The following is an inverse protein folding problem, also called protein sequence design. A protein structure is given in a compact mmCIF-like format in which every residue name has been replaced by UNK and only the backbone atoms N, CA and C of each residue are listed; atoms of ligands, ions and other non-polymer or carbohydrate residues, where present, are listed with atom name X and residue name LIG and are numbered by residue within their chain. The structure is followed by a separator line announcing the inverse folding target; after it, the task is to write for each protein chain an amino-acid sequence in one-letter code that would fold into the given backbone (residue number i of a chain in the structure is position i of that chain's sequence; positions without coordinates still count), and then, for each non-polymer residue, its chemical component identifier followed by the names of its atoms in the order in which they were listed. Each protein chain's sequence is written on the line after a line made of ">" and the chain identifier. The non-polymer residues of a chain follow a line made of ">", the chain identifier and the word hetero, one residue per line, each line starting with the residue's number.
data_IF_649956365809
#
_entry.id   IF_649956365809
#
_cell.length_a   1.000
_cell.length_b   1.000
_cell.length_c   1.000
_cell.angle_alpha   90.00
_cell.angle_beta   90.00
_cell.angle_gamma   90.00
#
_symmetry.space_group_name_H-M   'P 1'
#
loop_
_entity.id
_entity.type
_entity.pdbx_description
1 polymer ?
#
# COMPACT_ATOMS: atom_id res chain seq x y z
N UNK A 1 -2.04 11.49 -18.21
CA UNK A 1 -3.03 10.58 -17.31
C UNK A 1 -2.57 9.13 -17.61
N UNK A 2 -2.27 8.55 -18.66
CA UNK A 2 -3.10 7.16 -18.59
C UNK A 2 -1.38 6.19 -18.49
N UNK A 3 -0.08 6.75 -18.47
CA UNK A 3 0.74 5.81 -17.29
C UNK A 3 0.86 5.66 -16.00
N UNK A 4 -0.45 6.98 -15.44
CA UNK A 4 -0.28 6.91 -14.32
C UNK A 4 -1.43 6.03 -13.73
N UNK A 5 -2.42 5.86 -14.64
CA UNK A 5 -3.41 5.10 -14.53
C UNK A 5 -2.94 4.08 -14.29
N UNK A 6 -2.30 3.34 -15.32
CA UNK A 6 -2.07 1.65 -15.61
C UNK A 6 -0.60 1.65 -14.56
N UNK A 7 0.27 2.08 -13.86
CA UNK A 7 0.72 2.17 -12.99
C UNK A 7 0.03 2.32 -11.70
N UNK A 8 -0.97 2.77 -11.45
CA UNK A 8 -1.67 2.87 -10.16
C UNK A 8 -2.46 1.73 -10.44
N UNK A 9 -3.40 1.12 -11.54
CA UNK A 9 -4.01 -0.53 -11.34
C UNK A 9 -3.02 -1.70 -10.95
N UNK A 10 -1.70 -1.03 -11.58
CA UNK A 10 -0.88 -2.39 -11.42
C UNK A 10 -0.29 -2.29 -9.73
N UNK A 11 -0.55 -1.12 -9.16
CA UNK A 11 0.48 -1.21 -8.12
C UNK A 11 -0.25 -1.95 -7.03
N UNK A 12 -1.77 -1.38 -7.16
CA UNK A 12 -3.60 -1.76 -6.50
C UNK A 12 -3.16 -3.16 -6.16
N UNK A 13 -3.06 -3.59 -7.99
CA UNK A 13 -2.98 -5.13 -7.92
C UNK A 13 -2.36 -5.87 -7.15
N UNK A 14 -0.92 -5.72 -6.88
CA UNK A 14 0.14 -5.90 -6.38
C UNK A 14 -0.20 -5.77 -4.98
N UNK A 15 -0.19 -4.68 -4.21
CA UNK A 15 -0.78 -4.56 -2.98
C UNK A 15 -2.03 -5.68 -2.15
N UNK A 16 -3.14 -4.85 -3.38
CA UNK A 16 -3.97 -5.45 -2.57
C UNK A 16 -4.38 -7.18 -2.68
N UNK A 17 -3.44 -7.89 -3.85
CA UNK A 17 -3.24 -9.24 -3.89
C UNK A 17 -2.21 -9.93 -2.98
N UNK A 18 -1.11 -9.20 -2.43
CA UNK A 18 -0.84 -9.84 -1.52
C UNK A 18 -1.32 -9.29 0.04
N UNK A 19 -1.80 -8.54 -0.08
CA UNK A 19 -2.74 -8.30 1.95
C UNK A 19 -3.81 -9.26 1.46
N UNK A 20 -4.34 -9.76 0.78
CA UNK A 20 -5.53 -10.61 0.65
C UNK A 20 -5.08 -11.86 0.87
N UNK A 21 -3.62 -12.20 0.61
CA UNK A 21 -3.11 -13.64 0.75
C UNK A 21 -2.33 -13.59 2.08
N UNK A 22 -1.63 -12.29 2.73
CA UNK A 22 -1.40 -12.28 4.45
C UNK A 22 -3.02 -12.07 5.10
N UNK A 23 -3.86 -11.69 4.43
CA UNK A 23 -5.10 -11.92 5.58
C UNK A 23 -5.39 -12.98 5.72
N UNK A 24 -5.90 -13.65 4.49
CA UNK A 24 -6.23 -15.17 4.71
C UNK A 24 -5.42 -16.21 5.25
N UNK A 25 -4.09 -15.83 5.35
CA UNK A 25 -3.36 -16.49 6.47
C UNK A 25 -3.43 -16.23 7.55
N UNK A 26 -3.56 -15.09 8.46
CA UNK A 26 -3.20 -14.54 9.22
C UNK A 26 -4.74 -14.68 10.15
N UNK A 27 -5.92 -14.59 9.92
CA UNK A 27 -7.13 -14.94 9.99
C UNK A 27 -7.24 -16.21 10.88
N UNK A 28 -6.85 -17.27 10.19
CA UNK A 28 -6.95 -18.61 10.02
C UNK A 28 -6.14 -19.28 11.28
N UNK A 29 -4.70 -18.92 11.09
CA UNK A 29 -3.58 -19.12 12.08
C UNK A 29 -3.00 -18.15 13.33
N UNK A 30 -2.85 -16.85 12.68
CA UNK A 30 -2.53 -15.84 13.86
C UNK A 30 -3.42 -14.92 14.63
N UNK A 31 -4.71 -15.49 14.56
CA UNK A 31 -5.94 -14.25 15.42
C UNK A 31 -6.00 -15.24 16.13
N UNK A 32 -6.66 -16.77 16.28
CA UNK A 32 -7.08 -17.92 17.11
C UNK A 32 -5.29 -18.13 18.55
N UNK A 33 -4.19 -17.26 18.06
CA UNK A 33 -2.90 -17.86 18.21
C UNK A 33 -2.70 -16.61 19.68
N UNK A 34 -2.41 -15.40 19.06
CA UNK A 34 -2.06 -14.67 19.46
C UNK A 34 -3.03 -13.15 19.78
N UNK A 35 -4.37 -13.43 19.37
CA UNK A 35 -5.45 -12.43 19.19
C UNK A 35 -5.26 -11.55 17.77
N UNK A 36 -6.30 -10.26 18.13
CA UNK A 36 -6.46 -9.80 16.59
C UNK A 36 -5.15 -8.90 16.42
N UNK A 37 -5.01 -8.10 17.38
CA UNK A 37 -3.98 -6.78 17.44
C UNK A 37 -2.69 -7.34 16.96
N UNK A 38 -1.94 -8.22 17.51
CA UNK A 38 -0.79 -8.88 17.68
C UNK A 38 -0.82 -9.24 16.57
N UNK A 39 -1.81 -10.00 16.02
CA UNK A 39 -1.72 -10.82 14.55
C UNK A 39 -1.45 -9.68 13.61
N UNK A 40 -2.88 -8.23 14.10
CA UNK A 40 -2.41 -7.20 12.86
C UNK A 40 -1.15 -6.20 12.61
N UNK A 41 -0.25 -6.07 13.97
CA UNK A 41 0.79 -5.69 13.93
C UNK A 41 2.04 -6.31 13.28
N UNK A 42 2.04 -7.36 13.62
CA UNK A 42 2.97 -8.79 12.34
C UNK A 42 2.96 -8.52 11.25
N UNK A 43 1.39 -8.35 10.64
CA UNK A 43 1.60 -7.83 9.09
C UNK A 43 2.19 -7.06 8.71
N UNK A 44 1.77 -5.74 9.81
CA UNK A 44 2.30 -4.18 9.14
C UNK A 44 4.00 -4.17 8.40
N UNK A 45 4.62 -4.71 8.95
CA UNK A 45 6.00 -5.08 8.60
C UNK A 45 6.04 -5.49 7.12
N UNK A 46 5.43 -6.76 7.38
CA UNK A 46 5.11 -7.40 5.62
C UNK A 46 4.48 -6.75 4.61
N UNK A 47 3.81 -5.80 4.77
CA UNK A 47 3.17 -4.76 4.14
C UNK A 47 3.65 -3.75 3.70
N UNK A 48 4.58 -2.91 4.57
CA UNK A 48 5.75 -1.90 4.25
C UNK A 48 6.53 -2.51 3.26
N UNK A 49 6.87 -3.73 3.24
CA UNK A 49 8.29 -4.84 2.26
C UNK A 49 7.37 -4.79 1.13
N UNK A 50 6.00 -4.90 1.38
CA UNK A 50 5.31 -5.01 -0.37
C UNK A 50 5.02 -3.96 -1.06
N UNK A 51 4.80 -2.69 -0.09
CA UNK A 51 4.64 -1.76 -0.37
C UNK A 51 5.85 -0.88 -1.28
N UNK A 52 6.77 -1.59 -0.42
CA UNK A 52 8.23 -0.49 -0.89
C UNK A 52 8.41 -1.38 -2.31
N UNK A 53 8.48 -2.71 -2.38
CA UNK A 53 8.75 -3.48 -3.55
C UNK A 53 7.46 -3.51 -4.98
N UNK A 54 6.24 -3.13 -4.48
CA UNK A 54 5.25 -2.71 -5.36
C UNK A 54 5.78 -1.12 -6.20
N UNK A 55 5.98 -0.45 -4.83
CA UNK A 55 5.91 0.79 -5.86
C UNK A 55 7.54 1.36 -6.01
N UNK A 56 8.46 0.23 -6.26
CA UNK A 56 10.19 -0.14 -6.80
C UNK A 56 9.74 -0.54 -8.16
N UNK A 57 8.89 -1.49 -8.34
CA UNK A 57 8.52 -1.99 -9.67
C UNK A 57 7.50 -1.52 -10.40
N UNK A 58 6.58 -0.82 -10.15
CA UNK A 58 5.77 0.02 -10.62
C UNK A 58 6.43 1.55 -11.58
N UNK A 59 7.52 1.80 -10.63
CA UNK A 59 8.26 2.99 -11.12
C UNK A 59 9.58 2.62 -12.24
N UNK A 60 10.23 1.38 -12.27
CA UNK A 60 11.01 0.86 -12.40
C UNK A 60 10.06 0.55 -14.33
N UNK A 61 9.23 -0.60 -13.87
CA UNK A 61 8.63 -0.58 -15.13
C UNK A 61 7.47 -0.56 -15.99
N UNK A 62 6.90 0.93 -15.80
CA UNK A 62 6.54 2.29 -16.48
C UNK A 62 7.49 3.22 -16.59
N UNK A 63 8.81 2.81 -16.37
CA UNK A 63 9.59 4.21 -16.43
C UNK A 63 8.77 5.39 -15.82
N UNK A 64 8.14 5.66 -14.32
CA UNK A 64 7.48 6.41 -14.45
C UNK A 64 8.38 7.86 -13.93
N UNK A 65 7.70 9.27 -14.87
CA UNK A 65 8.27 10.46 -15.34
C UNK A 65 8.64 10.76 -13.73
N UNK A 66 9.94 11.49 -13.55
CA UNK A 66 10.16 11.72 -12.27
C UNK A 66 9.03 13.61 -12.00
N UNK A 67 8.71 13.59 -12.83
CA UNK A 67 7.33 14.37 -12.47
C UNK A 67 6.07 14.18 -11.34
N UNK A 68 6.37 14.71 -9.49
CA UNK A 68 5.97 15.01 -8.68
C UNK A 68 4.23 14.55 -9.50
N UNK A 69 3.23 15.31 -9.95
CA UNK A 69 2.01 14.99 -10.51
C UNK A 69 1.51 13.43 -11.14
N UNK A 70 2.49 12.94 -11.42
CA UNK A 70 2.48 11.37 -11.99
C UNK A 70 2.46 10.62 -11.00
N UNK A 71 3.12 10.57 -10.44
CA UNK A 71 3.69 9.64 -8.96
C UNK A 71 2.79 9.52 -7.99
N UNK A 72 2.00 10.81 -7.87
CA UNK A 72 1.09 11.42 -6.91
C UNK A 72 -0.05 10.54 -7.57
N UNK A 73 -0.14 10.48 -8.85
CA UNK A 73 -1.47 10.50 -9.33
C UNK A 73 -1.76 9.28 -9.43
N UNK A 74 -0.45 8.23 -9.66
CA UNK A 74 -0.63 6.88 -9.35
C UNK A 74 -0.64 6.02 -8.09
N UNK A 75 -0.20 6.82 -6.90
CA UNK A 75 0.11 6.14 -5.75
C UNK A 75 -1.78 6.87 -5.15
N UNK A 76 -2.50 7.99 -6.00
CA UNK A 76 -4.24 8.40 -5.39
C UNK A 76 -4.60 7.52 -5.86
N UNK A 77 -4.80 7.15 -7.48
CA UNK A 77 -5.15 6.29 -7.78
C UNK A 77 -5.44 4.87 -7.32
N UNK A 78 -4.37 4.28 -7.23
CA UNK A 78 -4.01 3.28 -6.28
C UNK A 78 -4.48 3.06 -4.78
N UNK A 79 -4.67 4.07 -4.13
CA UNK A 79 -4.97 4.13 -2.88
C UNK A 79 -6.56 3.97 -2.89
N UNK A 80 -7.23 5.05 -3.89
CA UNK A 80 -8.88 5.20 -3.82
C UNK A 80 -9.52 3.60 -3.99
N UNK A 81 -8.31 2.79 -5.32
CA UNK A 81 -9.10 1.64 -5.57
C UNK A 81 -8.85 0.68 -4.27
N UNK A 82 -7.45 0.58 -3.57
CA UNK A 82 -7.85 -0.28 -2.44
C UNK A 82 -8.74 0.25 -1.69
N UNK A 83 -9.06 0.94 -0.97
CA UNK A 83 -9.89 1.37 0.05
C UNK A 83 -11.73 0.92 -0.70
N UNK A 84 -11.93 1.38 -1.90
CA UNK A 84 -13.25 0.73 -2.51
C UNK A 84 -13.05 -0.88 -2.49
N UNK A 85 -11.85 -1.33 -2.52
CA UNK A 85 -12.12 -2.88 -2.58
C UNK A 85 -11.85 -3.37 -1.27
N UNK A 86 -11.39 -2.85 -0.29
CA UNK A 86 -11.32 -3.40 1.24
C UNK A 86 -12.54 -3.07 1.66
N UNK A 87 -13.37 -2.17 1.33
CA UNK A 87 -14.61 -1.68 1.64
C UNK A 87 -15.63 -2.75 1.25
N UNK A 88 -15.67 -3.15 -0.14
CA UNK A 88 -16.62 -4.18 -1.07
C UNK A 88 -16.10 -5.67 -0.43
N UNK A 89 -14.76 -5.64 -0.07
CA UNK A 89 -14.90 -7.18 0.48
C UNK A 89 -15.20 -7.26 2.26
N UNK A 90 -14.96 -6.29 3.11
CA UNK A 90 -15.21 -6.32 4.12
C UNK A 90 -17.00 -6.39 4.33
N UNK A 91 -17.54 -5.74 2.97
CA UNK A 91 -18.79 -5.88 3.40
C UNK A 91 -19.50 -7.41 2.40
N UNK A 92 -18.48 -7.69 1.48
CA UNK A 92 -19.18 -9.30 0.94
C UNK A 92 -18.51 -10.60 2.07
N UNK A 93 -17.41 -10.26 2.55
CA UNK A 93 -16.98 -11.67 3.24
C UNK A 93 -16.81 -11.92 4.51
N UNK A 94 -17.54 -10.66 5.14
CA UNK A 94 -17.36 -10.56 7.07
C UNK A 94 -18.99 -9.94 6.89
N UNK A 95 -19.98 -9.78 6.23
CA UNK A 95 -21.40 -9.62 6.71
C UNK A 95 -20.92 -8.52 7.56
N UNK A 96 -20.42 -7.79 7.26
CA UNK A 96 -20.79 -6.05 8.06
C UNK A 96 -20.60 -4.87 7.76
N UNK A 97 -21.17 -4.20 7.99
CA UNK A 97 -21.94 -2.86 7.40
C UNK A 97 -20.59 -1.70 7.41
N UNK A 98 -20.17 -0.93 6.68
CA UNK A 98 -19.06 0.40 6.85
C UNK A 98 -19.15 0.87 7.86
N UNK A 99 -20.15 0.94 8.96
CA UNK A 99 -20.01 1.58 10.09
C UNK A 99 -19.17 0.84 11.32
N UNK A 100 -19.63 -0.75 10.90
CA UNK A 100 -19.31 -1.56 11.93
C UNK A 100 -17.85 -1.80 11.97
N UNK A 101 -17.59 -2.43 10.50
CA UNK A 101 -15.85 -2.02 10.30
C UNK A 101 -15.12 -1.12 10.74
N UNK A 102 -16.08 0.32 11.08
CA UNK A 102 -14.90 1.08 11.44
C UNK A 102 -15.34 1.38 12.71
N UNK A 103 -16.08 0.88 13.47
CA UNK A 103 -16.31 0.87 15.05
C UNK A 103 -15.44 -0.23 16.06
N UNK A 104 -15.34 -1.39 14.81
CA UNK A 104 -14.90 -2.58 15.24
C UNK A 104 -12.98 -2.29 15.21
N UNK A 105 -12.43 -1.31 15.12
CA UNK A 105 -11.16 -0.93 14.47
C UNK A 105 -10.43 -0.52 16.09
N UNK A 106 -9.60 -1.34 16.40
CA UNK A 106 -8.68 -1.27 17.09
C UNK A 106 -8.24 -0.19 17.05
N UNK A 107 -8.07 0.35 18.21
CA UNK A 107 -7.48 2.19 17.99
C UNK A 107 -5.99 2.12 17.33
N UNK A 108 -4.95 0.88 17.98
CA UNK A 108 -3.44 1.07 17.78
C UNK A 108 -3.25 0.72 16.66
N UNK A 109 -3.48 -0.51 16.24
CA UNK A 109 -3.69 -1.19 14.90
C UNK A 109 -4.00 -0.30 14.11
N UNK A 110 -5.30 0.22 13.95
CA UNK A 110 -6.30 0.86 12.88
C UNK A 110 -4.84 2.24 12.56
N UNK A 111 -4.13 2.52 13.81
CA UNK A 111 -3.58 4.18 13.50
C UNK A 111 -2.27 3.92 12.45
N UNK A 112 -1.72 1.97 13.01
CA UNK A 112 -0.71 1.88 12.04
C UNK A 112 -1.34 1.66 10.78
N UNK A 113 -2.60 0.76 10.31
CA UNK A 113 -2.57 1.04 9.04
C UNK A 113 -3.28 2.33 8.59
N UNK A 114 -3.66 3.28 9.27
CA UNK A 114 -4.13 4.52 8.18
C UNK A 114 -2.44 5.07 8.12
N UNK A 115 -1.52 5.04 9.18
CA UNK A 115 0.06 5.48 8.75
C UNK A 115 0.46 5.00 7.64
N UNK A 116 -0.27 3.29 7.40
CA UNK A 116 0.82 2.62 6.13
C UNK A 116 -0.09 3.10 4.95
N UNK A 117 -1.40 3.35 4.91
CA UNK A 117 -2.47 4.00 3.92
C UNK A 117 -1.79 5.36 3.39
N UNK A 118 -1.14 6.06 3.84
CA UNK A 118 -0.70 7.29 4.05
C UNK A 118 0.90 6.90 2.75
N UNK A 119 1.66 5.95 3.52
CA UNK A 119 2.60 5.59 3.05
C UNK A 119 2.86 4.93 2.02
N UNK A 120 1.85 4.30 1.71
CA UNK A 120 1.17 3.50 -0.08
C UNK A 120 0.77 4.55 -1.17
N UNK A 121 0.40 5.66 -0.62
CA UNK A 121 0.04 6.51 -1.28
C UNK A 121 1.00 7.33 -1.58
N UNK A 122 2.36 8.14 -0.77
CA UNK A 122 3.45 8.38 -1.28
C UNK A 122 4.67 8.11 -1.89
N UNK A 123 4.65 6.30 -1.64
CA UNK A 123 6.02 5.49 -2.12
C UNK A 123 5.96 5.86 -3.51
N UNK A 124 5.78 5.92 -3.95
CA UNK A 124 6.08 6.18 -5.35
C UNK A 124 6.79 7.00 -5.83
N UNK A 125 6.39 8.32 -4.91
CA UNK A 125 7.04 9.48 -4.84
C UNK A 125 8.42 9.65 -4.05
N UNK A 126 8.44 9.31 -2.91
CA UNK A 126 9.60 9.18 -2.32
C UNK A 126 10.60 8.24 -3.08
N UNK A 127 10.60 7.02 -3.28
CA UNK A 127 11.22 6.26 -4.31
C UNK A 127 11.93 7.01 -5.56
N UNK A 128 11.18 8.07 -6.09
CA UNK A 128 11.28 9.16 -7.42
C UNK A 128 12.43 10.11 -6.59
N UNK A 129 12.58 11.02 -5.73
CA UNK A 129 13.30 11.56 -5.09
C UNK A 129 14.48 11.26 -4.59
N UNK A 130 14.83 9.87 -4.32
CA UNK A 130 15.51 9.25 -3.44
C UNK A 130 16.40 8.65 -5.27
N UNK A 131 16.27 8.91 -6.20
CA UNK A 131 16.72 8.71 -7.07
C UNK A 131 17.69 9.42 -8.00
N UNK A 132 16.96 10.81 -8.02
CA UNK A 132 17.55 11.91 -8.32
C UNK A 132 18.31 12.28 -7.28
N UNK A 133 18.17 12.41 -6.31
CA UNK A 133 19.36 12.84 -4.81
C UNK A 133 20.61 11.99 -5.49
N UNK A 134 20.91 10.99 -6.13
CA UNK A 134 22.21 10.16 -6.31
C UNK A 134 22.07 10.41 -7.46
N UNK A 135 21.61 10.66 -8.49
CA UNK A 135 21.97 11.31 -10.00
C UNK A 135 23.03 12.09 -9.58
N UNK A 136 23.05 13.79 -8.44
CA UNK A 136 23.53 14.84 -8.62
C UNK A 136 24.71 14.51 -8.04
N UNK A 137 25.00 13.52 -7.16
CA UNK A 137 26.28 13.06 -6.51
C UNK A 137 27.36 12.73 -7.84
N UNK A 138 27.42 11.82 -8.47
CA UNK A 138 28.55 11.69 -9.57
C UNK A 138 28.83 12.06 -10.12
N UNK A 139 27.88 13.73 -11.11
CA UNK A 139 28.28 14.70 -12.02
C UNK A 139 29.36 15.81 -11.41
N UNK A 140 29.74 15.15 -10.13
CA UNK A 140 30.82 16.46 -9.01
C UNK A 140 31.65 15.58 -9.24
N UNK A 141 31.94 14.90 -9.76
CA UNK A 141 33.63 13.96 -9.61
C UNK A 141 34.18 13.50 -10.64
N UNK A 142 33.79 14.59 -11.88
CA UNK A 142 34.73 14.20 -13.18
C UNK A 142 34.91 15.35 -13.52
#
# INVERSE_FOLDING_TARGET
>A
MKLAIKAGISYFALVLGAGFLLGSVRVPLLVPRLGERMAELIEMPFMFVVILLSARFITQRFALPPGTSVRLGAGSIALGLLLSAEVMLAAVLQDQSVGEYIASRDPVSGSVYLAMLVLFALMPLILGRTRLARGSSDDERV
#
